data_IF_064180918394
#
_entry.id   IF_064180918394
#
_cell.length_a   1.000
_cell.length_b   1.000
_cell.length_c   1.000
_cell.angle_alpha   90.00
_cell.angle_beta   90.00
_cell.angle_gamma   90.00
#
_symmetry.space_group_name_H-M   'P 1'
#
loop_
_entity.id
_entity.type
_entity.pdbx_description
1 polymer ?
#
# COMPACT_ATOMS: atom_id res chain seq x y z
N UNK A 1 -4.50 -12.85 17.41
CA UNK A 1 -3.00 -11.75 18.18
C UNK A 1 -2.00 -12.91 17.76
N UNK A 2 -1.05 -11.69 16.52
CA UNK A 2 0.56 -12.78 16.53
C UNK A 2 1.48 -12.82 17.65
N UNK A 3 1.56 -13.60 18.83
CA UNK A 3 2.77 -13.57 19.53
C UNK A 3 4.00 -13.04 18.70
N UNK A 4 4.38 -11.94 19.28
CA UNK A 4 5.95 -11.48 18.69
C UNK A 4 6.95 -11.86 20.05
N UNK A 5 8.50 -12.54 19.35
CA UNK A 5 9.26 -13.24 20.14
C UNK A 5 9.72 -11.60 20.42
N UNK A 6 11.15 -11.55 21.36
CA UNK A 6 12.14 -10.36 22.05
C UNK A 6 13.26 -10.53 20.15
N UNK A 7 13.26 -11.58 20.13
CA UNK A 7 13.58 -11.24 18.82
C UNK A 7 13.11 -10.70 17.59
N UNK A 8 11.84 -10.94 17.49
CA UNK A 8 11.50 -10.13 16.35
C UNK A 8 11.12 -8.67 16.60
N UNK A 9 10.95 -8.18 17.79
CA UNK A 9 11.40 -6.65 18.03
C UNK A 9 12.65 -6.25 18.34
N UNK A 10 13.45 -6.84 18.51
CA UNK A 10 15.05 -7.06 17.89
C UNK A 10 15.79 -6.43 16.92
N UNK A 11 14.86 -7.54 15.89
CA UNK A 11 15.58 -7.07 14.40
C UNK A 11 14.40 -6.10 13.77
N UNK A 12 13.26 -6.08 14.42
CA UNK A 12 12.13 -5.15 13.28
C UNK A 12 12.96 -3.39 13.59
N UNK A 13 13.58 -3.49 14.48
CA UNK A 13 14.63 -1.86 14.86
C UNK A 13 16.13 -1.78 14.25
N UNK A 14 16.00 -3.24 13.38
CA UNK A 14 17.61 -3.32 12.65
C UNK A 14 17.49 -3.09 11.11
N UNK A 15 15.99 -2.78 10.62
CA UNK A 15 15.68 -2.98 9.21
C UNK A 15 16.05 -1.50 8.35
N UNK A 16 16.76 -1.73 7.62
CA UNK A 16 16.96 -0.09 6.97
C UNK A 16 16.10 -0.05 6.28
N UNK A 17 15.06 1.06 6.70
CA UNK A 17 13.83 1.46 5.53
C UNK A 17 14.30 1.57 4.11
N UNK A 18 13.83 1.06 3.35
CA UNK A 18 14.14 1.05 2.01
C UNK A 18 13.55 2.18 1.19
N UNK A 19 13.86 2.53 0.53
CA UNK A 19 13.47 4.09 -0.75
C UNK A 19 12.24 4.28 -0.96
N UNK A 20 11.37 2.85 -1.28
CA UNK A 20 9.81 2.53 -1.56
C UNK A 20 9.20 2.48 -0.36
N UNK A 21 10.02 1.92 0.88
CA UNK A 21 8.96 2.28 2.03
C UNK A 21 8.89 3.86 2.30
N UNK A 22 9.99 4.70 2.35
CA UNK A 22 9.87 5.97 2.36
C UNK A 22 8.82 6.93 1.92
N UNK A 23 8.99 6.56 0.44
CA UNK A 23 8.04 7.25 -0.87
C UNK A 23 6.54 6.71 -0.34
N UNK A 24 6.31 5.59 0.24
CA UNK A 24 4.98 4.97 0.04
C UNK A 24 4.37 6.53 1.94
N UNK A 25 5.55 6.39 2.69
CA UNK A 25 5.21 7.24 4.16
C UNK A 25 4.74 8.97 3.56
N UNK A 26 5.73 9.27 2.85
CA UNK A 26 5.46 10.80 2.05
C UNK A 26 4.27 10.89 1.45
N UNK A 27 3.96 9.96 0.91
CA UNK A 27 2.75 9.73 0.40
C UNK A 27 1.56 9.92 1.13
N UNK A 28 1.67 8.82 1.56
CA UNK A 28 0.26 8.69 2.71
C UNK A 28 0.22 10.18 3.51
N UNK A 29 1.19 10.70 4.16
CA UNK A 29 1.48 12.56 4.33
C UNK A 29 0.55 13.58 3.18
N UNK A 30 0.68 13.24 2.06
CA UNK A 30 0.72 13.88 0.64
C UNK A 30 -1.03 14.01 0.06
N UNK A 31 -1.14 12.83 -0.07
CA UNK A 31 -2.29 12.01 -1.04
C UNK A 31 -3.85 11.85 -0.50
N UNK A 32 -4.61 12.49 -0.47
CA UNK A 32 -5.87 12.79 -0.18
C UNK A 32 -6.43 10.88 -0.77
N UNK A 33 -6.31 10.26 -0.43
CA UNK A 33 -6.51 8.58 -0.76
C UNK A 33 -7.91 8.73 -0.71
N UNK A 34 -8.45 8.76 0.22
CA UNK A 34 -9.90 8.24 0.14
C UNK A 34 -10.66 9.35 -1.36
N UNK A 35 -10.32 10.39 -1.44
CA UNK A 35 -10.99 11.21 -2.12
C UNK A 35 -10.47 10.79 -3.74
N UNK A 36 -9.02 10.36 -3.63
CA UNK A 36 -9.07 9.63 -5.33
C UNK A 36 -9.07 8.37 -5.18
N UNK A 37 -9.39 7.59 -4.23
CA UNK A 37 -10.22 6.07 -4.32
C UNK A 37 -11.55 6.96 -4.92
N UNK A 38 -12.24 7.23 -4.57
CA UNK A 38 -13.77 8.00 -4.81
C UNK A 38 -13.97 7.91 -6.15
N UNK A 39 -12.84 8.95 -6.89
CA UNK A 39 -12.97 9.26 -8.19
C UNK A 39 -12.55 7.89 -9.13
N UNK A 40 -11.77 7.25 -8.32
CA UNK A 40 -11.26 5.70 -9.66
C UNK A 40 -12.23 4.70 -9.25
N UNK A 41 -13.05 4.59 -8.11
CA UNK A 41 -14.04 3.49 -7.69
C UNK A 41 -15.06 3.13 -8.64
N UNK A 42 -15.67 4.39 -9.67
CA UNK A 42 -16.59 4.07 -10.26
C UNK A 42 -16.30 3.48 -12.05
N UNK A 43 -14.75 3.54 -12.15
CA UNK A 43 -14.21 2.69 -13.33
C UNK A 43 -13.70 1.62 -12.61
N UNK A 44 -13.37 0.85 -11.65
CA UNK A 44 -13.02 0.23 -10.44
C UNK A 44 -13.71 -1.25 -11.45
N UNK A 45 -12.80 -2.02 -11.92
CA UNK A 45 -14.06 -3.19 -11.93
C UNK A 45 -14.30 -4.29 -10.66
N UNK A 46 -15.24 -4.00 -10.32
CA UNK A 46 -15.94 -5.14 -9.01
C UNK A 46 -15.84 -6.43 -9.12
N UNK A 47 -15.02 -7.18 -10.56
CA UNK A 47 -15.00 -8.81 -9.98
C UNK A 47 -15.93 -9.89 -10.30
N UNK A 48 -16.36 -9.42 -11.10
CA UNK A 48 -17.74 -10.39 -11.54
C UNK A 48 -17.90 -12.21 -11.88
N UNK A 49 -16.17 -11.96 -12.22
CA UNK A 49 -16.01 -13.61 -13.04
C UNK A 49 -14.33 -13.66 -12.53
N UNK A 50 -13.85 -14.38 -12.46
CA UNK A 50 -12.48 -14.83 -12.36
C UNK A 50 -11.40 -14.41 -11.14
N UNK A 51 -10.49 -14.18 -11.40
CA UNK A 51 -9.94 -13.62 -9.89
C UNK A 51 -10.03 -12.58 -8.94
N UNK A 52 -10.48 -11.96 -7.90
CA UNK A 52 -10.96 -10.57 -7.64
C UNK A 52 -9.73 -9.51 -7.81
N UNK A 53 -10.34 -9.07 -7.92
CA UNK A 53 -9.79 -7.60 -8.33
C UNK A 53 -8.90 -6.62 -7.12
N UNK A 54 -7.86 -6.70 -6.86
CA UNK A 54 -7.28 -6.39 -5.84
C UNK A 54 -7.94 -4.74 -5.20
N UNK A 55 -8.34 -4.42 -3.83
CA UNK A 55 -8.31 -3.30 -3.53
C UNK A 55 -8.20 -1.84 -4.37
N UNK A 56 -8.59 -1.05 -4.60
CA UNK A 56 -8.25 0.17 -5.40
C UNK A 56 -7.38 0.90 -5.01
N UNK A 57 -7.23 1.06 -3.55
CA UNK A 57 -6.11 1.89 -2.88
C UNK A 57 -4.67 1.32 -2.77
N UNK A 58 -4.94 -0.33 -2.96
CA UNK A 58 -3.75 -0.76 -2.74
C UNK A 58 -2.78 -0.64 -4.27
N UNK A 59 -3.89 -1.36 -5.26
CA UNK A 59 -3.05 -1.07 -6.63
C UNK A 59 -3.52 0.42 -6.94
N UNK A 60 -3.60 1.27 -6.73
CA UNK A 60 -3.25 2.58 -6.43
C UNK A 60 -1.75 3.38 -6.11
N UNK A 61 -1.99 2.35 -4.87
CA UNK A 61 -0.08 2.56 -4.33
C UNK A 61 0.96 1.82 -5.06
N UNK A 62 0.77 0.38 -5.66
CA UNK A 62 1.48 -0.29 -6.36
C UNK A 62 2.03 0.20 -7.83
N UNK A 63 0.92 1.19 -8.63
CA UNK A 63 0.96 2.04 -9.53
C UNK A 63 2.01 3.46 -9.89
N UNK A 64 1.80 3.49 -8.45
CA UNK A 64 2.32 5.02 -7.56
C UNK A 64 3.99 4.57 -7.51
N UNK A 65 4.17 3.15 -6.80
CA UNK A 65 5.57 2.99 -6.57
C UNK A 65 6.38 2.71 -8.23
N UNK A 66 5.22 1.67 -8.95
CA UNK A 66 6.17 1.49 -10.17
C UNK A 66 6.84 2.62 -11.24
N UNK A 67 5.53 3.43 -10.90
CA UNK A 67 6.14 4.63 -12.09
C UNK A 67 7.11 5.66 -11.60
N UNK A 68 7.33 6.02 -10.25
CA UNK A 68 8.42 6.88 -9.62
C UNK A 68 9.46 5.59 -9.29
N UNK A 69 9.75 4.41 -9.18
CA UNK A 69 11.00 3.87 -8.66
C UNK A 69 11.19 2.29 -9.91
#
# INVERSE_FOLDING_TARGET
MKQETFTDVEYSFRKKKTKREKFLEIMDEIIPWDEWVDVIKPYYPMGKRGRPPMGIEKMLRMYLLQIWF
#
